data_IF_329748765507
#
_entry.id   IF_329748765507
#
_cell.length_a   1.000
_cell.length_b   1.000
_cell.length_c   1.000
_cell.angle_alpha   90.00
_cell.angle_beta   90.00
_cell.angle_gamma   90.00
#
_symmetry.space_group_name_H-M   'P 1'
#
loop_
_entity.id
_entity.type
_entity.pdbx_description
1 polymer ?
#
# COMPACT_ATOMS: atom_id res chain seq x y z
N UNK A 1 35.25 -4.23 -24.56
CA UNK A 1 33.97 -4.69 -25.31
C UNK A 1 33.46 -5.11 -23.82
N UNK A 2 32.64 -4.56 -23.15
CA UNK A 2 31.92 -5.01 -22.10
C UNK A 2 30.72 -5.35 -22.76
N UNK A 3 30.46 -6.56 -22.53
CA UNK A 3 28.85 -7.78 -22.73
C UNK A 3 28.16 -7.19 -21.77
N UNK A 4 27.03 -6.08 -21.84
CA UNK A 4 25.63 -6.39 -20.73
C UNK A 4 25.51 -8.12 -20.39
N UNK A 5 25.34 -8.67 -19.75
CA UNK A 5 24.57 -9.30 -19.23
C UNK A 5 23.07 -8.73 -18.97
N UNK A 6 22.20 -8.56 -19.86
CA UNK A 6 20.76 -8.14 -19.72
C UNK A 6 20.30 -9.33 -18.94
N UNK A 7 19.99 -9.72 -17.74
CA UNK A 7 19.01 -10.53 -17.48
C UNK A 7 17.54 -10.25 -17.56
N UNK A 8 17.07 -10.19 -18.92
CA UNK A 8 16.10 -10.23 -19.24
C UNK A 8 14.83 -11.14 -18.38
N UNK A 9 14.84 -11.43 -16.69
CA UNK A 9 13.61 -12.53 -16.21
C UNK A 9 12.49 -11.17 -17.24
N UNK A 10 11.58 -12.48 -17.55
CA UNK A 10 10.37 -12.17 -17.82
C UNK A 10 9.33 -11.36 -17.16
N UNK A 11 8.41 -10.59 -17.30
CA UNK A 11 8.01 -9.89 -15.97
C UNK A 11 6.83 -10.42 -15.43
N UNK A 12 6.55 -10.31 -13.99
CA UNK A 12 5.48 -11.10 -13.15
C UNK A 12 4.62 -10.78 -13.78
N UNK A 13 3.59 -11.86 -13.94
CA UNK A 13 2.11 -12.07 -15.17
C UNK A 13 1.25 -12.39 -13.35
N UNK A 14 -0.06 -11.80 -13.57
CA UNK A 14 -1.23 -11.96 -13.04
C UNK A 14 -2.01 -13.07 -14.00
N UNK A 15 -2.57 -14.14 -13.60
CA UNK A 15 -3.57 -14.80 -13.60
C UNK A 15 -4.79 -14.34 -14.30
N UNK A 16 -5.46 -13.61 -15.01
CA UNK A 16 -6.59 -12.90 -15.04
C UNK A 16 -7.12 -12.79 -16.30
N UNK A 17 -8.23 -12.38 -16.69
CA UNK A 17 -9.20 -12.66 -17.64
C UNK A 17 -9.14 -13.94 -18.57
N UNK A 18 -8.63 -14.52 -19.39
CA UNK A 18 -8.58 -15.60 -20.56
C UNK A 18 -7.74 -16.45 -19.60
N UNK A 19 -6.74 -15.90 -18.66
CA UNK A 19 -5.41 -16.67 -18.22
C UNK A 19 -6.04 -17.25 -17.03
N UNK A 20 -7.34 -16.70 -16.68
CA UNK A 20 -7.66 -17.19 -15.27
C UNK A 20 -8.35 -18.67 -15.11
N UNK A 21 -7.52 -19.12 -13.64
CA UNK A 21 -7.26 -20.62 -13.49
C UNK A 21 -8.36 -21.03 -12.55
N UNK A 22 -9.10 -20.21 -11.99
CA UNK A 22 -10.32 -20.14 -11.09
C UNK A 22 -11.05 -18.70 -10.92
N UNK A 23 -12.05 -18.80 -9.95
CA UNK A 23 -13.39 -18.23 -10.96
C UNK A 23 -13.42 -17.08 -9.64
N UNK A 24 -12.69 -17.20 -8.18
CA UNK A 24 -12.45 -16.00 -6.81
C UNK A 24 -11.66 -16.90 -6.05
N UNK A 25 -11.52 -16.61 -5.23
CA UNK A 25 -10.76 -16.59 -4.04
C UNK A 25 -10.10 -15.56 -3.30
N UNK A 26 -10.19 -16.03 -1.81
CA UNK A 26 -9.39 -15.26 -0.94
C UNK A 26 -8.18 -15.03 -0.69
N UNK A 27 -7.69 -13.78 -0.74
CA UNK A 27 -5.94 -13.78 -0.02
C UNK A 27 -5.68 -13.62 1.13
N UNK A 28 -5.23 -14.48 1.76
CA UNK A 28 -4.76 -13.86 3.38
C UNK A 28 -3.75 -12.45 3.28
N UNK A 29 -4.37 -12.16 4.48
CA UNK A 29 -4.50 -10.79 4.73
C UNK A 29 -3.52 -11.02 5.86
N UNK A 30 -1.92 -10.57 5.45
CA UNK A 30 -0.93 -10.63 6.88
C UNK A 30 -0.57 -9.05 7.55
N UNK A 31 -0.85 -9.54 8.61
CA UNK A 31 -0.14 -7.99 10.06
C UNK A 31 1.10 -7.44 9.60
N UNK A 32 1.26 -6.53 9.63
CA UNK A 32 2.49 -5.50 9.56
C UNK A 32 3.10 -6.76 10.19
N UNK A 33 4.99 -6.10 9.32
CA UNK A 33 5.84 -6.99 10.10
C UNK A 33 7.13 -5.96 10.62
N UNK A 34 8.23 -6.38 11.66
CA UNK A 34 9.25 -5.33 11.48
C UNK A 34 10.26 -5.45 10.63
N UNK A 35 10.79 -4.78 9.40
CA UNK A 35 11.85 -4.87 8.97
C UNK A 35 12.92 -4.02 9.23
N UNK A 36 13.38 -3.56 10.17
CA UNK A 36 14.61 -2.90 10.40
C UNK A 36 15.79 -3.76 10.44
N UNK A 37 16.87 -2.96 10.28
CA UNK A 37 18.21 -4.01 9.97
C UNK A 37 18.34 -5.15 9.22
N UNK A 38 17.20 -5.78 8.33
CA UNK A 38 17.44 -6.69 7.48
C UNK A 38 18.13 -6.30 6.36
N UNK A 39 18.55 -7.28 5.19
CA UNK A 39 19.14 -7.13 4.15
C UNK A 39 17.85 -7.27 3.00
N UNK A 40 18.30 -6.41 2.10
CA UNK A 40 17.54 -6.52 0.88
C UNK A 40 17.15 -8.05 0.39
N UNK A 41 18.03 -8.79 0.22
CA UNK A 41 17.84 -10.58 0.20
C UNK A 41 16.86 -10.79 1.11
N UNK A 42 16.14 -10.49 2.38
CA UNK A 42 15.90 -11.37 3.16
C UNK A 42 14.48 -10.94 3.20
N UNK A 43 14.28 -9.45 2.92
CA UNK A 43 13.25 -8.40 2.47
C UNK A 43 12.30 -9.72 1.27
N UNK A 44 13.16 -9.56 0.19
CA UNK A 44 12.38 -10.11 -0.70
C UNK A 44 12.63 -11.46 -0.74
N UNK A 45 12.94 -12.57 -0.32
CA UNK A 45 12.51 -13.65 -0.13
C UNK A 45 11.25 -13.82 0.62
N UNK A 46 11.34 -13.12 2.01
CA UNK A 46 10.18 -13.15 2.53
C UNK A 46 8.71 -12.99 1.85
N UNK A 47 8.70 -12.15 0.80
CA UNK A 47 8.15 -11.33 -0.36
C UNK A 47 7.34 -12.59 -1.52
N UNK A 48 8.74 -13.34 -2.15
CA UNK A 48 8.15 -14.28 -2.40
C UNK A 48 7.65 -15.05 -1.66
N UNK A 49 8.25 -15.84 -1.08
CA UNK A 49 7.17 -16.48 -0.10
C UNK A 49 5.46 -16.23 0.35
N UNK A 50 5.32 -15.16 0.11
CA UNK A 50 4.21 -14.61 0.16
C UNK A 50 3.33 -14.81 -0.49
N UNK A 51 4.11 -14.27 -2.00
CA UNK A 51 3.08 -14.45 -3.61
C UNK A 51 3.10 -15.87 -3.64
N UNK A 52 4.16 -16.69 -3.73
CA UNK A 52 3.91 -18.20 -3.54
C UNK A 52 3.13 -19.10 -3.07
N UNK A 53 2.54 -18.48 -1.89
CA UNK A 53 1.11 -19.07 -1.34
C UNK A 53 -0.28 -18.95 -2.13
N UNK A 54 0.02 -18.38 -3.19
CA UNK A 54 -1.22 -18.04 -3.95
C UNK A 54 -0.94 -18.26 -5.53
N UNK A 55 -1.00 -19.39 -5.62
CA UNK A 55 0.10 -20.10 -7.57
C UNK A 55 -1.60 -19.56 -8.40
N UNK A 56 -2.39 -20.00 -7.92
CA UNK A 56 -3.67 -19.83 -8.47
C UNK A 56 -3.93 -18.28 -9.50
N UNK A 57 -3.07 -17.55 -8.73
CA UNK A 57 -3.29 -15.78 -9.57
C UNK A 57 -2.20 -15.22 -9.87
N UNK A 58 -0.79 -16.25 -9.68
CA UNK A 58 0.55 -15.30 -9.82
C UNK A 58 1.21 -16.69 -10.98
N UNK A 59 1.46 -16.41 -12.43
CA UNK A 59 2.42 -17.19 -12.84
C UNK A 59 3.72 -17.15 -12.16
N UNK A 60 4.18 -18.15 -12.03
CA UNK A 60 5.53 -18.79 -11.60
C UNK A 60 7.09 -19.29 -12.49
N UNK A 61 7.71 -19.07 -11.94
CA UNK A 61 8.27 -18.74 -10.43
C UNK A 61 7.98 -16.91 -10.64
N UNK A 62 7.69 -16.18 -9.54
CA UNK A 62 7.84 -15.01 -9.26
C UNK A 62 9.07 -14.36 -8.61
N UNK A 63 9.50 -13.12 -9.32
CA UNK A 63 10.37 -12.40 -8.83
C UNK A 63 10.20 -11.08 -8.92
N UNK A 64 10.18 -10.48 -7.24
CA UNK A 64 10.38 -9.09 -6.97
C UNK A 64 11.09 -8.01 -7.94
N UNK A 65 10.62 -6.99 -8.41
CA UNK A 65 11.10 -6.04 -9.44
C UNK A 65 11.73 -5.63 -9.31
N UNK A 66 12.83 -5.29 -9.35
CA UNK A 66 14.03 -4.18 -9.35
C UNK A 66 13.56 -2.90 -9.59
N UNK A 67 12.23 -2.71 -10.41
CA UNK A 67 12.02 -1.34 -10.35
C UNK A 67 10.90 -0.73 -9.33
N UNK A 68 10.91 -1.32 -8.66
CA UNK A 68 9.80 -1.66 -7.19
C UNK A 68 10.49 -1.36 -6.37
N UNK A 69 11.90 -2.58 -6.16
CA UNK A 69 12.58 -2.92 -4.69
C UNK A 69 13.87 -2.77 -5.23
N UNK A 70 14.26 -2.22 -6.28
CA UNK A 70 16.06 -2.12 -6.37
C UNK A 70 16.47 -1.15 -5.72
N UNK A 71 15.95 -0.32 -4.79
CA UNK A 71 16.81 0.39 -3.66
C UNK A 71 16.40 0.59 -2.55
N UNK A 72 15.87 -0.81 -2.14
CA UNK A 72 15.77 -1.17 -0.74
C UNK A 72 17.94 -1.17 0.01
N UNK A 73 17.47 -0.51 0.44
CA UNK A 73 19.58 -0.53 1.52
C UNK A 73 19.19 -1.54 2.34
N UNK A 74 20.61 -2.46 2.65
CA UNK A 74 20.95 -3.60 3.65
C UNK A 74 20.52 -2.36 5.03
N UNK A 75 20.58 -3.49 5.87
CA UNK A 75 20.55 -2.83 7.80
C UNK A 75 20.02 -1.51 8.00
N UNK A 76 18.92 -0.80 7.50
CA UNK A 76 18.87 0.43 7.27
C UNK A 76 17.64 0.20 8.68
N UNK A 77 17.20 1.33 8.94
CA UNK A 77 15.51 1.61 9.92
C UNK A 77 14.69 1.40 8.35
N UNK A 78 13.60 1.46 8.73
CA UNK A 78 12.19 1.57 8.28
C UNK A 78 11.32 2.41 8.52
N UNK A 79 10.54 3.72 8.53
CA UNK A 79 9.47 4.26 8.82
C UNK A 79 8.70 3.19 9.21
N UNK A 80 8.13 3.35 10.56
CA UNK A 80 7.23 2.40 11.59
C UNK A 80 6.41 3.17 11.96
N UNK A 81 5.17 1.95 11.65
CA UNK A 81 4.07 2.71 12.19
C UNK A 81 3.39 3.32 13.32
N UNK A 82 3.86 2.92 14.76
CA UNK A 82 4.27 3.91 15.82
C UNK A 82 4.61 5.48 15.57
N UNK A 83 6.04 4.97 15.15
CA UNK A 83 6.89 6.04 14.78
C UNK A 83 6.52 7.16 13.96
N UNK A 84 6.07 7.17 13.23
CA UNK A 84 4.75 7.35 12.25
C UNK A 84 4.04 8.25 12.93
N UNK A 85 3.55 7.58 13.39
CA UNK A 85 1.74 8.08 13.76
C UNK A 85 1.95 8.78 15.29
N UNK A 86 3.05 8.66 16.02
CA UNK A 86 3.27 9.30 17.08
C UNK A 86 4.23 10.28 17.41
N UNK A 87 5.71 10.01 17.07
CA UNK A 87 6.60 11.03 17.17
C UNK A 87 7.10 11.55 15.93
N UNK A 88 6.66 10.90 14.57
CA UNK A 88 6.98 11.65 13.19
C UNK A 88 8.62 11.56 13.03
N UNK A 89 9.25 12.47 12.26
CA UNK A 89 10.55 12.52 12.27
C UNK A 89 11.32 12.38 13.35
N UNK A 90 12.49 12.19 13.35
CA UNK A 90 13.04 11.84 14.56
C UNK A 90 14.48 10.41 15.07
N UNK A 91 14.54 10.27 16.32
CA UNK A 91 14.66 8.86 16.67
C UNK A 91 13.91 7.80 17.02
N UNK A 92 12.61 8.40 17.29
CA UNK A 92 11.44 7.33 17.29
C UNK A 92 11.17 6.84 16.10
N UNK A 93 11.52 7.15 14.91
CA UNK A 93 10.38 7.44 13.19
C UNK A 93 10.60 5.96 13.42
N UNK A 94 11.20 4.81 13.53
CA UNK A 94 11.53 3.41 13.10
C UNK A 94 10.77 2.69 14.36
N UNK A 95 10.14 3.55 15.42
CA UNK A 95 9.36 2.58 16.06
C UNK A 95 7.95 1.49 15.74
N UNK A 96 8.09 0.32 16.04
CA UNK A 96 6.98 -0.42 15.94
C UNK A 96 6.97 -1.25 14.17
N UNK A 97 6.37 -1.56 13.46
CA UNK A 97 6.58 -2.55 12.48
C UNK A 97 6.85 -1.34 10.85
N UNK A 98 7.39 -2.11 9.98
CA UNK A 98 7.37 -1.04 9.29
C UNK A 98 6.28 -0.94 8.78
N UNK A 99 6.41 0.51 8.37
CA UNK A 99 4.52 0.95 7.64
C UNK A 99 4.56 0.05 5.87
N UNK A 100 5.41 0.51 5.66
CA UNK A 100 5.53 -0.57 4.00
C UNK A 100 5.12 -2.01 3.91
N UNK A 101 5.67 -2.57 5.06
CA UNK A 101 5.84 -3.77 5.41
C UNK A 101 3.92 -4.18 5.16
N UNK A 102 2.78 -3.43 4.75
CA UNK A 102 1.56 -3.75 4.93
C UNK A 102 1.38 -4.12 3.19
N UNK A 103 1.69 -3.48 2.52
CA UNK A 103 1.98 -4.22 1.56
C UNK A 103 3.18 -5.01 0.88
N UNK A 104 4.71 -4.96 1.34
CA UNK A 104 5.47 -5.69 0.97
C UNK A 104 4.95 -7.26 1.28
N UNK A 105 4.75 -7.47 2.79
CA UNK A 105 4.36 -8.97 2.86
C UNK A 105 3.18 -9.24 2.20
N UNK A 106 2.22 -8.32 2.04
CA UNK A 106 0.61 -8.43 0.82
C UNK A 106 0.70 -8.37 -0.75
N UNK A 107 2.06 -9.01 -1.76
CA UNK A 107 2.11 -8.81 -2.64
C UNK A 107 1.00 -8.58 -3.37
N UNK A 108 -0.51 -9.46 -3.25
CA UNK A 108 -1.48 -9.28 -3.97
C UNK A 108 -2.29 -8.31 -3.80
N UNK A 109 -2.20 -7.35 -2.77
CA UNK A 109 -2.43 -5.97 -2.65
C UNK A 109 -2.63 -5.37 -3.75
N UNK A 110 -2.56 -5.21 -4.81
CA UNK A 110 -2.35 -4.36 -5.42
C UNK A 110 -2.53 -2.96 -5.43
N UNK A 111 -3.31 -2.46 -5.04
CA UNK A 111 -3.26 -1.00 -4.43
C UNK A 111 -4.10 -1.47 -3.49
N UNK A 112 -3.75 -0.28 -2.47
CA UNK A 112 -4.38 -0.24 -0.89
C UNK A 112 -4.39 0.96 -0.42
N UNK A 113 -5.31 1.44 0.76
CA UNK A 113 -5.29 2.73 1.24
C UNK A 113 -4.10 3.24 2.37
N UNK A 114 -3.47 4.10 2.04
CA UNK A 114 -2.80 5.00 2.86
C UNK A 114 -3.10 6.09 3.63
N UNK A 115 -3.87 5.51 4.64
CA UNK A 115 -4.38 6.70 5.07
C UNK A 115 -3.57 7.99 6.20
N UNK A 116 -4.13 8.99 6.17
CA UNK A 116 -3.48 10.43 6.57
C UNK A 116 -3.16 10.30 8.24
N UNK A 117 -2.75 9.70 8.93
CA UNK A 117 -2.25 9.27 10.26
C UNK A 117 -1.27 9.67 10.98
N UNK A 118 -0.32 10.20 10.00
CA UNK A 118 0.99 10.90 10.68
C UNK A 118 0.57 11.76 11.52
N UNK A 119 1.18 11.79 12.63
CA UNK A 119 1.76 12.46 14.23
C UNK A 119 0.06 12.90 14.52
N UNK A 120 -0.63 11.87 14.46
CA UNK A 120 -2.21 11.98 14.95
C UNK A 120 -2.14 12.16 16.61
N UNK A 121 -1.07 11.25 16.96
CA UNK A 121 -0.94 11.07 18.38
C UNK A 121 -0.28 12.32 19.41
N UNK A 122 -0.73 12.45 20.62
CA UNK A 122 0.02 13.12 21.41
C UNK A 122 1.32 12.66 21.91
N UNK A 123 2.38 13.14 21.85
CA UNK A 123 3.32 11.79 21.73
C UNK A 123 3.38 11.96 23.47
N UNK A 124 3.12 13.20 24.37
CA UNK A 124 3.03 13.26 25.47
C UNK A 124 2.25 12.58 26.70
N UNK A 125 1.02 12.48 25.81
CA UNK A 125 0.42 11.39 26.28
C UNK A 125 0.13 10.10 26.00
N UNK A 126 0.96 9.44 24.97
CA UNK A 126 0.65 8.36 24.62
C UNK A 126 1.65 7.72 25.47
N UNK A 127 1.94 6.37 26.18
CA UNK A 127 3.21 5.71 27.23
C UNK A 127 3.54 4.66 26.28
N UNK A 128 4.62 3.98 26.45
CA UNK A 128 5.10 2.79 25.88
C UNK A 128 3.77 1.45 25.64
N UNK A 129 3.22 1.32 26.80
CA UNK A 129 1.95 -0.25 26.70
C UNK A 129 1.21 0.16 26.20
N UNK A 130 0.79 1.78 25.18
CA UNK A 130 -0.25 1.85 25.20
C UNK A 130 -0.39 1.80 23.72
N UNK A 131 0.67 2.37 22.89
CA UNK A 131 0.92 1.73 21.61
C UNK A 131 0.98 0.27 21.64
N UNK A 132 1.64 -0.70 21.77
CA UNK A 132 1.56 -1.90 21.82
C UNK A 132 0.40 -2.44 22.60
N UNK A 133 -0.95 -1.74 22.36
CA UNK A 133 -2.19 -2.63 22.67
C UNK A 133 -2.41 -2.89 21.38
N UNK A 134 -2.96 -4.37 21.47
CA UNK A 134 -4.06 -4.38 20.35
C UNK A 134 -5.21 -3.70 19.26
N UNK A 135 -5.59 -3.05 20.63
CA UNK A 135 -6.64 -1.95 20.19
C UNK A 135 -6.66 -0.79 20.05
N UNK A 136 -4.95 -0.63 20.31
CA UNK A 136 -4.48 1.21 19.53
C UNK A 136 -4.41 1.38 18.46
N UNK A 137 -4.88 2.28 17.59
CA UNK A 137 -5.72 2.45 16.69
C UNK A 137 -4.32 3.58 15.70
N UNK A 138 -3.23 2.28 15.33
CA UNK A 138 -2.06 3.15 14.74
C UNK A 138 -1.98 3.26 13.13
N UNK A 139 -2.99 2.35 12.16
CA UNK A 139 -3.17 2.83 11.03
C UNK A 139 -4.23 1.74 10.14
N UNK A 140 -4.65 2.31 9.48
CA UNK A 140 -6.05 1.32 8.60
C UNK A 140 -5.36 0.71 8.15
N UNK A 141 -5.52 -1.21 8.65
CA UNK A 141 -5.62 -2.22 7.99
C UNK A 141 -6.27 -2.98 7.30
N UNK A 142 -6.14 -3.55 5.96
CA UNK A 142 -6.69 -4.38 5.74
C UNK A 142 -7.77 -5.46 6.35
N UNK A 143 -8.78 -5.84 6.23
CA UNK A 143 -9.25 -7.08 7.27
C UNK A 143 -9.56 -8.30 5.80
N UNK A 144 -9.55 -8.18 4.60
CA UNK A 144 -10.18 -9.10 3.77
C UNK A 144 -9.99 -8.52 2.25
N UNK A 145 -9.19 -9.44 1.66
CA UNK A 145 -8.79 -9.65 0.25
C UNK A 145 -9.77 -10.27 -0.80
N UNK A 146 -10.04 -10.15 -1.18
CA UNK A 146 -10.85 -11.23 -2.49
C UNK A 146 -10.54 -10.42 -3.92
N UNK A 147 -10.47 -11.79 -4.84
CA UNK A 147 -9.78 -11.87 -6.03
C UNK A 147 -11.34 -12.34 -7.06
N UNK A 148 -11.38 -11.69 -8.36
CA UNK A 148 -12.27 -12.57 -9.01
C UNK A 148 -11.33 -12.39 -10.62
N UNK A 149 -10.29 -13.40 -10.54
CA UNK A 149 -9.48 -13.02 -11.83
C UNK A 149 -9.92 -13.32 -12.85
N UNK A 150 -11.23 -13.72 -13.17
CA UNK A 150 -11.78 -13.92 -14.55
C UNK A 150 -12.55 -12.64 -14.63
N UNK A 151 -12.89 -12.09 -14.27
CA UNK A 151 -13.75 -10.64 -14.23
C UNK A 151 -12.39 -9.30 -14.49
N UNK A 152 -10.96 -10.29 -13.97
CA UNK A 152 -10.25 -8.53 -13.80
C UNK A 152 -10.50 -7.62 -12.68
N UNK A 153 -10.83 -8.67 -11.06
CA UNK A 153 -11.54 -7.94 -9.90
C UNK A 153 -10.65 -7.83 -9.30
N UNK A 154 -10.21 -7.36 -8.42
CA UNK A 154 -10.40 -7.45 -6.74
C UNK A 154 -10.95 -6.32 -5.95
N UNK A 155 -11.58 -6.94 -4.63
CA UNK A 155 -11.56 -6.12 -3.48
C UNK A 155 -11.02 -6.18 -2.09
N UNK A 156 -11.18 -5.22 -1.70
CA UNK A 156 -9.46 -5.04 0.04
C UNK A 156 -10.79 -4.11 0.47
N UNK A 157 -11.10 -4.61 2.16
CA UNK A 157 -12.02 -3.95 3.19
C UNK A 157 -11.19 -3.45 3.87
N UNK A 158 -11.49 -2.32 4.38
CA UNK A 158 -10.74 -1.33 5.57
C UNK A 158 -11.78 -1.43 6.49
N UNK A 159 -11.73 -1.51 7.98
CA UNK A 159 -12.91 -1.37 8.65
C UNK A 159 -12.56 0.32 9.50
N UNK A 160 -12.86 1.28 8.40
CA UNK A 160 -13.03 2.56 9.11
C UNK A 160 -13.70 2.96 10.33
N UNK A 161 -14.96 2.77 10.12
CA UNK A 161 -15.59 3.12 11.12
C UNK A 161 -15.32 2.28 12.57
N UNK A 162 -14.66 1.11 12.61
CA UNK A 162 -14.23 0.77 13.64
C UNK A 162 -13.10 1.27 14.14
N UNK A 163 -12.08 1.61 13.38
CA UNK A 163 -10.81 2.47 13.39
C UNK A 163 -11.65 3.99 14.12
N UNK A 164 -12.03 4.50 13.24
CA UNK A 164 -13.14 5.67 13.61
C UNK A 164 -13.37 5.31 15.65
N UNK A 165 -13.97 4.82 15.52
CA UNK A 165 -14.54 4.53 17.26
C UNK A 165 -13.40 4.23 18.17
N UNK A 166 -12.87 3.69 17.36
CA UNK A 166 -11.09 3.31 18.63
C UNK A 166 -10.06 4.36 18.76
N UNK A 167 -10.14 5.56 17.90
CA UNK A 167 -9.67 6.52 17.87
C UNK A 167 -10.78 7.58 18.92
N UNK A 168 -11.92 7.43 18.76
CA UNK A 168 -13.00 8.01 19.77
C UNK A 168 -12.51 7.52 21.12
N UNK A 169 -12.07 6.12 21.17
CA UNK A 169 -12.24 5.58 22.78
C UNK A 169 -11.11 6.14 23.18
N UNK A 170 -9.83 6.52 22.60
CA UNK A 170 -8.12 7.23 22.82
C UNK A 170 -8.45 8.72 22.52
N UNK A 171 -9.43 9.39 22.37
CA UNK A 171 -9.67 10.97 22.22
C UNK A 171 -8.62 11.46 22.82
N UNK A 172 -8.39 10.99 24.02
CA UNK A 172 -8.07 12.39 25.06
C UNK A 172 -6.47 12.26 24.83
N UNK A 173 -5.96 11.54 24.03
CA UNK A 173 -4.54 10.98 23.49
C UNK A 173 -3.93 11.47 22.19
N UNK A 174 -5.13 12.33 21.42
CA UNK A 174 -4.86 12.30 19.93
C UNK A 174 -4.52 14.18 20.18
N UNK A 175 -3.31 14.50 19.02
CA UNK A 175 -3.53 15.98 19.24
C UNK A 175 -4.81 16.72 18.44
N UNK A 176 -5.29 15.74 17.91
CA UNK A 176 -6.76 17.03 17.56
C UNK A 176 -7.93 15.97 17.38
N UNK A 177 -9.00 16.40 18.13
CA UNK A 177 -9.89 15.68 17.58
C UNK A 177 -10.59 15.77 16.43
N UNK A 178 -10.31 16.03 15.34
CA UNK A 178 -10.96 15.80 14.40
C UNK A 178 -10.05 14.69 13.25
N UNK A 179 -11.04 13.72 13.39
CA UNK A 179 -10.55 13.16 12.21
C UNK A 179 -10.62 13.22 10.78
N UNK A 180 -9.44 12.62 10.32
CA UNK A 180 -8.67 13.24 8.86
C UNK A 180 -9.49 11.83 7.65
N UNK A 181 -10.65 12.49 6.81
CA UNK A 181 -10.69 11.53 5.84
C UNK A 181 -10.12 11.45 4.90
N UNK A 182 -9.22 11.33 5.02
CA UNK A 182 -8.66 11.58 4.03
C UNK A 182 -7.52 10.27 3.95
N UNK A 183 -7.16 9.50 2.67
CA UNK A 183 -5.94 8.89 2.24
C UNK A 183 -5.17 9.01 1.07
N UNK A 184 -4.45 8.27 0.59
CA UNK A 184 -3.71 8.33 -0.51
C UNK A 184 -3.94 6.49 -0.99
N UNK A 185 -3.16 6.20 -2.45
CA UNK A 185 -3.35 5.04 -2.61
C UNK A 185 -1.81 4.63 -2.59
N UNK A 186 -1.51 3.53 -2.34
CA UNK A 186 -0.26 2.72 -2.43
C UNK A 186 -0.47 1.15 -3.35
N UNK A 187 0.36 1.22 -4.24
CA UNK A 187 -0.18 0.87 -5.41
C UNK A 187 1.39 0.26 -6.07
N UNK A 188 2.65 0.05 -5.67
CA UNK A 188 3.62 -0.16 -6.23
C UNK A 188 3.44 -1.72 -6.48
N UNK A 189 2.75 -2.44 -5.55
CA UNK A 189 2.48 -3.72 -6.08
C UNK A 189 1.84 -4.22 -7.33
N UNK A 190 1.05 -3.22 -7.59
CA UNK A 190 1.04 -3.45 -8.99
C UNK A 190 1.59 -3.02 -10.10
N UNK A 191 2.87 -2.33 -10.28
CA UNK A 191 3.87 -2.16 -10.87
C UNK A 191 4.77 -3.21 -10.78
N UNK A 192 5.00 -3.81 -9.78
CA UNK A 192 5.75 -5.24 -9.39
C UNK A 192 4.99 -6.27 -10.40
N UNK A 193 3.74 -6.20 -10.89
CA UNK A 193 2.92 -7.08 -11.67
C UNK A 193 3.03 -6.86 -13.55
N UNK A 194 3.63 -5.50 -13.60
CA UNK A 194 3.94 -4.82 -14.74
C UNK A 194 2.23 -3.70 -15.12
N UNK A 195 1.43 -3.60 -13.93
CA UNK A 195 0.28 -2.41 -14.07
C UNK A 195 0.68 -1.22 -13.86
N UNK A 196 1.04 -0.61 -15.11
CA UNK A 196 2.13 0.71 -14.67
C UNK A 196 1.15 1.85 -14.65
N UNK A 197 -0.08 1.66 -15.08
CA UNK A 197 -0.76 2.99 -15.04
C UNK A 197 -2.07 2.84 -13.79
N UNK A 198 -2.16 3.84 -13.50
CA UNK A 198 -3.67 4.27 -12.72
C UNK A 198 -3.90 5.60 -12.71
N UNK A 199 -5.94 5.04 -12.13
CA UNK A 199 -6.48 5.87 -11.98
C UNK A 199 -7.61 5.93 -11.39
N UNK A 200 -8.28 6.76 -10.66
CA UNK A 200 -8.68 6.66 -8.83
C UNK A 200 -10.24 7.57 -9.97
N UNK A 201 -11.20 6.44 -10.38
CA UNK A 201 -12.07 6.90 -11.04
C UNK A 201 -13.38 7.37 -9.80
N UNK A 202 -13.66 8.60 -9.55
CA UNK A 202 -14.47 9.33 -9.13
C UNK A 202 -15.88 9.14 -9.18
N UNK A 203 -15.95 9.61 -10.34
CA UNK A 203 -17.45 9.04 -10.89
C UNK A 203 -17.89 7.74 -10.64
N UNK A 204 -16.99 6.78 -10.46
CA UNK A 204 -17.53 5.10 -10.44
C UNK A 204 -17.29 5.10 -9.27
N UNK A 205 -17.03 6.08 -8.31
CA UNK A 205 -16.61 5.25 -6.67
C UNK A 205 -17.87 6.11 -5.61
N UNK A 206 -17.80 5.28 -4.86
CA UNK A 206 -19.08 5.70 -3.48
C UNK A 206 -18.36 6.48 -2.53
N UNK A 207 -19.17 7.77 -2.47
CA UNK A 207 -18.73 8.28 -1.44
C UNK A 207 -17.33 9.10 -1.56
N UNK A 208 -16.69 9.20 -2.73
CA UNK A 208 -14.93 9.60 -2.84
C UNK A 208 -14.86 10.65 -3.65
N UNK A 209 -13.65 11.13 -3.32
CA UNK A 209 -13.98 12.82 -3.69
C UNK A 209 -12.35 13.28 -3.61
N UNK A 210 -11.62 13.25 -5.24
CA UNK A 210 -9.79 13.66 -4.59
C UNK A 210 -10.25 15.33 -4.41
N UNK A 211 -9.19 15.59 -3.47
CA UNK A 211 -8.82 16.83 -3.18
C UNK A 211 -8.28 17.85 -4.45
N UNK A 212 -7.64 17.03 -5.43
CA UNK A 212 -6.41 17.92 -6.06
C UNK A 212 -7.38 17.91 -7.05
N UNK A 213 -8.75 17.75 -7.18
CA UNK A 213 -9.85 17.55 -8.55
C UNK A 213 -8.50 16.13 -9.31
N UNK A 214 -9.66 15.41 -9.51
CA UNK A 214 -9.19 14.31 -10.46
C UNK A 214 -9.00 14.35 -11.74
N UNK A 215 -7.53 13.54 -12.23
CA UNK A 215 -7.02 13.70 -13.38
C UNK A 215 -8.24 13.54 -14.34
N UNK A 216 -7.84 14.15 -15.93
CA UNK A 216 -8.12 13.96 -16.79
C UNK A 216 -7.71 12.32 -17.86
N UNK A 217 -6.72 11.77 -17.61
CA UNK A 217 -5.60 10.99 -18.03
C UNK A 217 -5.43 9.83 -16.89
N UNK A 218 -5.23 8.63 -17.41
CA UNK A 218 -4.46 7.86 -16.72
C UNK A 218 -2.96 8.34 -16.25
N UNK A 219 -2.65 8.39 -15.03
CA UNK A 219 -1.23 8.39 -14.93
C UNK A 219 -0.30 7.05 -14.51
N UNK A 220 1.16 7.54 -15.07
CA UNK A 220 2.01 6.59 -14.58
C UNK A 220 2.38 6.43 -13.51
N UNK A 221 1.88 5.38 -12.45
CA UNK A 221 2.64 5.18 -11.37
C UNK A 221 4.26 4.48 -11.37
N UNK A 222 4.48 5.86 -10.37
CA UNK A 222 6.36 5.93 -10.13
C UNK A 222 6.05 5.52 -8.58
N UNK A 223 5.42 4.72 -7.83
CA UNK A 223 6.11 4.80 -6.44
C UNK A 223 6.77 3.26 -6.45
N UNK A 224 8.28 3.29 -5.81
CA UNK A 224 8.92 2.30 -5.28
C UNK A 224 9.61 2.45 -3.92
N UNK A 225 10.38 1.63 -3.61
CA UNK A 225 11.02 1.53 -1.94
C UNK A 225 12.17 2.19 -2.19
N UNK A 226 12.48 3.37 -1.83
CA UNK A 226 14.47 3.40 -1.62
C UNK A 226 14.13 3.79 0.02
N UNK A 227 15.35 3.89 0.36
CA UNK A 227 16.01 5.11 1.39
C UNK A 227 16.67 6.02 1.03
N UNK A 228 15.35 6.81 2.24
CA UNK A 228 15.61 8.37 1.99
C UNK A 228 15.97 9.23 3.42
N UNK A 229 15.97 10.21 3.74
CA UNK A 229 16.44 11.17 5.08
C UNK A 229 14.96 11.41 5.81
N UNK A 230 13.70 11.22 5.18
CA UNK A 230 12.60 11.74 5.95
C UNK A 230 12.31 11.67 7.46
N UNK A 231 12.59 10.51 7.52
CA UNK A 231 12.69 10.30 9.09
C UNK A 231 13.43 10.77 9.97
N UNK A 232 14.70 11.84 9.25
CA UNK A 232 15.74 12.52 10.41
C UNK A 232 16.97 11.24 10.79
N UNK A 233 16.77 9.83 10.54
CA UNK A 233 18.19 8.96 11.19
C UNK A 233 19.09 9.17 11.08
N UNK A 234 20.24 9.44 11.21
CA UNK A 234 21.35 9.34 10.11
C UNK A 234 21.78 7.94 9.17
N UNK A 235 21.65 8.94 8.11
CA UNK A 235 22.25 7.87 7.24
C UNK A 235 20.69 7.40 6.73
N UNK A 236 19.42 7.78 7.04
CA UNK A 236 17.95 7.70 6.21
C UNK A 236 17.38 6.26 6.58
N UNK A 237 16.04 5.80 6.25
CA UNK A 237 15.31 4.86 6.33
C UNK A 237 14.55 4.71 5.38
N UNK A 238 14.36 3.20 5.60
CA UNK A 238 13.52 3.04 3.98
C UNK A 238 12.28 2.98 3.85
N UNK A 239 11.54 3.61 2.82
CA UNK A 239 10.16 3.74 2.38
C UNK A 239 9.63 3.57 1.22
N UNK A 240 8.29 4.36 0.75
CA UNK A 240 7.52 4.13 -0.40
C UNK A 240 7.82 5.93 -0.67
N UNK A 241 8.60 6.24 -2.29
CA UNK A 241 8.27 7.43 -2.79
C UNK A 241 8.28 7.45 -4.05
N UNK A 242 7.66 8.45 -4.95
CA UNK A 242 7.06 9.50 -4.50
C UNK A 242 5.84 9.54 -4.31
N UNK A 243 5.07 10.33 -3.51
CA UNK A 243 4.10 10.53 -3.64
C UNK A 243 3.32 11.31 -5.13
N UNK A 244 2.27 10.21 -5.44
CA UNK A 244 1.56 9.98 -6.58
C UNK A 244 0.58 11.22 -6.29
N UNK A 245 0.76 12.16 -7.27
CA UNK A 245 -0.60 13.50 -6.62
C UNK A 245 -1.86 12.85 -7.12
N UNK A 246 -1.84 12.27 -7.88
CA UNK A 246 -3.35 11.95 -9.24
C UNK A 246 -3.76 10.82 -8.00
N UNK A 247 -3.60 10.22 -6.99
CA UNK A 247 -4.24 9.18 -6.30
C UNK A 247 -3.47 9.48 -5.03
N UNK A 248 -3.54 10.63 -4.84
CA UNK A 248 -3.08 10.89 -3.46
C UNK A 248 -4.10 12.28 -2.98
N UNK A 249 -4.27 12.19 -1.54
CA UNK A 249 -5.13 12.88 -1.22
C UNK A 249 -6.94 13.09 -1.47
N UNK A 250 -6.84 11.41 -1.42
CA UNK A 250 -8.15 11.46 -2.13
C UNK A 250 -9.00 11.14 -0.21
N UNK A 251 -10.32 11.77 -0.51
CA UNK A 251 -11.15 11.83 1.12
C UNK A 251 -12.42 10.88 0.66
N UNK A 252 -12.78 10.30 1.68
CA UNK A 252 -14.31 9.72 1.84
C UNK A 252 -15.19 10.58 2.39
N UNK A 253 -16.10 10.94 1.68
CA UNK A 253 -17.44 12.11 2.43
C UNK A 253 -19.07 11.29 3.38
N UNK A 254 -18.95 10.06 3.27
CA UNK A 254 -19.29 9.41 3.81
C UNK A 254 -18.85 7.95 4.20
N UNK A 255 -18.96 7.09 5.50
CA UNK A 255 -18.77 5.67 5.39
C UNK A 255 -20.43 4.82 5.46
N UNK A 256 -20.47 3.40 4.57
CA UNK A 256 -19.56 3.30 3.94
C UNK A 256 -19.20 3.99 2.66
N UNK A 257 -17.86 3.69 2.07
CA UNK A 257 -17.42 4.74 0.92
C UNK A 257 -16.33 3.41 0.28
N UNK A 258 -16.37 3.31 -1.29
CA UNK A 258 -15.57 2.53 -2.05
C UNK A 258 -14.74 3.45 -3.07
N UNK A 259 -13.70 3.60 -3.37
CA UNK A 259 -12.81 3.94 -4.27
C UNK A 259 -12.74 2.90 -5.47
N UNK A 260 -12.87 3.39 -6.81
CA UNK A 260 -12.60 2.29 -7.97
C UNK A 260 -11.80 3.01 -8.08
N UNK A 261 -10.46 1.88 -8.58
CA UNK A 261 -8.75 2.06 -8.83
C UNK A 261 -8.85 1.17 -10.01
N UNK A 262 -8.77 1.86 -10.80
CA UNK A 262 -8.27 1.33 -12.35
C UNK A 262 -6.61 0.81 -13.10
N UNK A 263 -6.34 0.05 -13.18
CA UNK A 263 -4.95 -0.26 -13.51
C UNK A 263 -4.64 -0.66 -14.82
N UNK A 264 -4.08 -0.43 -15.99
CA UNK A 264 -3.54 -0.82 -17.02
C UNK A 264 -1.84 -1.11 -16.91
N UNK A 265 -1.48 -2.40 -17.87
CA UNK A 265 -0.43 -2.38 -18.58
C UNK A 265 0.57 -1.14 -19.48
N UNK A 266 -0.61 -0.08 -19.90
CA UNK A 266 -0.22 0.39 -20.91
C UNK A 266 -1.14 1.57 -21.07
N UNK A 267 -0.29 2.82 -21.31
CA UNK A 267 -1.02 4.20 -21.39
C UNK A 267 -2.37 3.86 -21.99
N UNK A 268 -3.65 3.81 -21.31
CA UNK A 268 -5.06 3.92 -22.36
C UNK A 268 -4.66 5.09 -22.45
N UNK A 269 -5.38 4.80 -23.75
CA UNK A 269 -5.82 6.03 -25.20
C UNK A 269 -6.99 7.20 -24.24
N UNK A 270 -7.07 6.63 -23.18
CA UNK A 270 -8.32 7.61 -22.43
C UNK A 270 -9.01 6.44 -21.39
N UNK A 271 -9.65 7.65 -20.16
CA UNK A 271 -9.79 6.77 -18.93
C UNK A 271 -11.14 5.46 -19.03
N UNK A 272 -11.80 5.73 -20.38
CA UNK A 272 -12.81 4.76 -20.73
C UNK A 272 -12.42 3.47 -21.17
N UNK A 273 -11.17 3.53 -21.45
CA UNK A 273 -10.81 2.12 -22.17
C UNK A 273 -11.02 0.87 -20.76
N UNK A 274 -10.91 -0.07 -21.52
CA UNK A 274 -10.91 -0.91 -20.37
C UNK A 274 -9.90 -1.34 -19.02
N UNK A 275 -9.90 -1.76 -18.00
CA UNK A 275 -8.71 -2.01 -17.71
C UNK A 275 -8.28 -3.25 -17.80
N UNK A 276 -6.68 -3.51 -17.46
CA UNK A 276 -6.52 -4.63 -17.14
C UNK A 276 -6.94 -5.13 -16.10
N UNK A 277 -7.13 -4.49 -14.76
CA UNK A 277 -7.34 -4.82 -13.68
C UNK A 277 -7.88 -3.89 -12.73
N UNK A 278 -9.46 -4.34 -12.18
CA UNK A 278 -10.08 -3.50 -11.44
C UNK A 278 -9.47 -3.73 -9.82
N UNK A 279 -9.61 -2.36 -8.79
CA UNK A 279 -9.78 -2.60 -7.80
C UNK A 279 -10.59 -2.02 -6.64
N UNK A 280 -11.33 -2.20 -5.78
CA UNK A 280 -12.17 -1.74 -5.08
C UNK A 280 -11.54 -1.54 -3.57
N UNK A 281 -11.64 -0.69 -3.30
CA UNK A 281 -11.10 -0.56 -1.86
C UNK A 281 -12.36 -0.09 -0.92
N UNK A 282 -12.63 -0.83 -0.43
CA UNK A 282 -13.96 -0.30 0.51
C UNK A 282 -13.70 0.20 1.80
N UNK A 283 -14.37 1.13 2.56
CA UNK A 283 -14.09 1.76 3.48
C UNK A 283 -15.37 1.56 4.49
N UNK A 284 -15.25 0.68 5.03
CA UNK A 284 -16.73 -0.20 6.00
C UNK A 284 -17.00 0.73 7.25
#
# INVERSE_FOLDING_TARGET
MFSAKSSNAEPNKLLIGESAVVPSLEIPVRAPVDLNFRSKAEILDYRKKCAELTPSVVALPYQPSEAVFGQIEDGKPWWGLAGQGIWGPGPKSSTGAAEESRFIVNPLLLAGANPAVVEMWDEDKVTEEDWQRSDFPLCWQPTFIKWWPKESLMQVEYPVSKFNQDLYNWRMKLKSDKIIPAFGVVAYNAIDFNLNFIYVDTAKSLNIENINKTPAEAQRNTQFIHCGGTCQIPGGCNNMSPEVRSIDRIKYTALPARAWVSLWRDKPANINVKPDMVVYIDLK
#
